data_IF_454800748027
#
_entry.id   IF_454800748027
#
_cell.length_a   1.000
_cell.length_b   1.000
_cell.length_c   1.000
_cell.angle_alpha   90.00
_cell.angle_beta   90.00
_cell.angle_gamma   90.00
#
_symmetry.space_group_name_H-M   'P 1'
#
loop_
_entity.id
_entity.type
_entity.pdbx_description
1 polymer ?
#
# COMPACT_ATOMS: atom_id res chain seq x y z
N UNK A 1 -15.86 -9.04 4.52
CA UNK A 1 -16.19 -8.03 3.66
C UNK A 1 -16.84 -8.22 2.10
N UNK A 2 -17.28 -7.88 1.41
CA UNK A 2 -18.28 -8.05 0.25
C UNK A 2 -17.03 -7.57 -0.78
N UNK A 3 -17.50 -8.70 -1.79
CA UNK A 3 -16.56 -8.53 -3.37
C UNK A 3 -16.16 -7.08 -4.12
N UNK A 4 -17.26 -6.58 -3.53
CA UNK A 4 -17.54 -5.11 -4.38
C UNK A 4 -16.48 -4.01 -3.70
N UNK A 5 -16.30 -4.08 -2.58
CA UNK A 5 -15.48 -3.54 -1.46
C UNK A 5 -14.07 -4.22 -1.99
N UNK A 6 -13.73 -4.98 -2.13
CA UNK A 6 -12.54 -5.58 -2.36
C UNK A 6 -11.92 -4.73 -3.76
N UNK A 7 -13.08 -4.66 -4.38
CA UNK A 7 -12.56 -4.15 -5.92
C UNK A 7 -12.29 -2.54 -5.87
N UNK A 8 -13.39 -1.91 -4.67
CA UNK A 8 -13.06 -0.41 -5.06
C UNK A 8 -11.78 -0.06 -4.31
N UNK A 9 -11.19 -1.02 -3.27
CA UNK A 9 -10.25 -0.82 -2.41
C UNK A 9 -8.98 -1.26 -3.23
N UNK A 10 -8.29 -2.01 -4.11
CA UNK A 10 -8.13 -2.72 -5.22
C UNK A 10 -7.58 -1.20 -6.07
N UNK A 11 -9.65 -0.85 -6.88
CA UNK A 11 -9.28 0.38 -7.33
C UNK A 11 -8.25 1.78 -7.56
N UNK A 12 -8.89 1.81 -5.58
CA UNK A 12 -7.73 3.02 -5.15
C UNK A 12 -6.65 3.15 -4.78
N UNK A 13 -6.26 1.84 -4.44
CA UNK A 13 -4.50 1.67 -4.42
C UNK A 13 -3.90 1.80 -5.13
N UNK A 14 -4.25 1.55 -6.70
CA UNK A 14 -4.28 1.62 -8.31
C UNK A 14 -3.96 3.15 -8.55
N UNK A 15 -4.95 4.06 -8.17
CA UNK A 15 -4.89 5.31 -8.20
C UNK A 15 -3.84 6.30 -7.16
N UNK A 16 -4.04 5.55 -5.93
CA UNK A 16 -2.60 6.15 -4.73
C UNK A 16 -1.79 5.76 -5.31
N UNK A 17 -1.00 4.32 -6.36
CA UNK A 17 0.46 4.60 -6.71
C UNK A 17 0.26 4.77 -7.97
N UNK A 18 1.02 6.08 -8.90
CA UNK A 18 0.50 6.21 -10.04
C UNK A 18 1.50 5.96 -10.74
N UNK A 19 3.01 5.95 -9.96
CA UNK A 19 3.92 5.70 -10.56
C UNK A 19 4.85 4.68 -9.96
N UNK A 20 5.63 3.83 -10.67
CA UNK A 20 6.74 3.04 -10.14
C UNK A 20 7.66 3.48 -8.98
N UNK A 21 7.57 3.05 -7.96
CA UNK A 21 8.63 3.30 -6.86
C UNK A 21 9.84 1.82 -6.18
N UNK A 22 9.52 1.07 -7.45
CA UNK A 22 11.08 0.23 -7.47
C UNK A 22 11.10 -0.65 -6.09
N UNK A 23 10.18 -1.53 -5.78
CA UNK A 23 9.58 -2.19 -4.26
C UNK A 23 8.15 -2.65 -4.36
N UNK A 24 8.32 -3.92 -3.60
CA UNK A 24 6.71 -4.48 -3.03
C UNK A 24 6.13 -4.39 -2.26
N UNK A 25 4.89 -3.78 -1.64
CA UNK A 25 4.34 -3.60 -0.38
C UNK A 25 3.43 -4.64 -0.48
N UNK A 26 2.96 -5.04 0.54
CA UNK A 26 1.57 -6.21 1.23
C UNK A 26 1.13 -5.52 2.18
N UNK A 27 0.15 -5.32 1.90
CA UNK A 27 -0.77 -4.02 2.82
C UNK A 27 -1.74 -5.26 3.30
N UNK A 28 -1.69 -5.75 5.03
CA UNK A 28 -2.73 -6.16 5.50
C UNK A 28 -3.68 -5.40 6.47
N UNK A 29 -5.37 -5.44 6.09
CA UNK A 29 -6.00 -4.55 7.26
C UNK A 29 -6.06 -5.63 8.25
N UNK A 30 -5.99 -5.03 9.08
CA UNK A 30 -6.02 -5.46 10.83
C UNK A 30 -7.75 -6.22 11.32
N UNK A 31 -8.75 -5.29 10.57
CA UNK A 31 -10.40 -5.13 11.37
C UNK A 31 -10.69 -6.37 10.07
N UNK A 32 -10.06 -7.09 9.28
CA UNK A 32 -11.00 -7.82 7.76
C UNK A 32 -10.37 -8.85 7.74
N UNK A 33 -9.41 -9.46 8.43
CA UNK A 33 -8.72 -10.67 7.66
C UNK A 33 -8.26 -10.50 6.11
N UNK A 34 -8.18 -9.06 5.71
CA UNK A 34 -7.57 -8.79 4.52
C UNK A 34 -6.11 -8.69 4.17
N UNK A 35 -5.76 -9.22 3.04
CA UNK A 35 -4.20 -8.44 2.70
C UNK A 35 -4.32 -8.50 1.25
N UNK A 36 -3.68 -7.65 0.75
CA UNK A 36 -3.18 -7.20 -0.60
C UNK A 36 -1.62 -7.00 -1.43
N UNK A 37 -1.03 -6.84 -2.54
CA UNK A 37 -0.12 -6.57 -2.95
C UNK A 37 -0.33 -5.57 -3.73
N UNK A 38 1.38 -4.82 -3.55
CA UNK A 38 1.51 -3.73 -4.60
C UNK A 38 2.72 -3.86 -4.96
N UNK A 39 2.92 -4.31 -6.42
CA UNK A 39 4.17 -4.12 -7.24
C UNK A 39 4.79 -3.03 -7.90
N UNK A 40 5.36 -2.43 -7.25
CA UNK A 40 5.61 -1.10 -7.99
C UNK A 40 7.39 -0.84 -8.47
N UNK A 41 7.42 -2.34 -9.05
CA UNK A 41 8.57 -2.58 -9.92
C UNK A 41 8.16 -2.41 -11.45
N UNK A 42 6.66 -2.29 -11.64
CA UNK A 42 6.66 -1.91 -12.84
C UNK A 42 5.66 -0.80 -13.30
N UNK A 43 5.55 0.25 -14.39
CA UNK A 43 4.86 1.38 -14.66
C UNK A 43 3.63 0.96 -15.63
N UNK A 44 2.27 1.19 -14.57
CA UNK A 44 1.80 1.21 -13.91
C UNK A 44 2.15 0.03 -12.71
N UNK A 45 2.18 0.36 -11.34
CA UNK A 45 2.22 -0.70 -10.54
C UNK A 45 1.12 -1.91 -10.71
N UNK A 46 1.15 -2.95 -10.20
CA UNK A 46 0.75 -4.21 -9.92
C UNK A 46 -0.30 -4.23 -9.09
N UNK A 47 -1.44 -4.18 -8.96
CA UNK A 47 -2.17 -4.37 -7.75
C UNK A 47 -3.06 -5.64 -7.73
N UNK A 48 -2.72 -6.61 -6.55
CA UNK A 48 -3.36 -7.76 -6.66
C UNK A 48 -3.33 -8.77 -5.33
N UNK A 49 -4.36 -9.47 -4.59
CA UNK A 49 -4.37 -10.40 -4.00
C UNK A 49 -3.54 -11.66 -4.11
N UNK A 50 -2.87 -12.13 -5.23
CA UNK A 50 -1.61 -12.60 -5.15
C UNK A 50 -0.12 -12.16 -4.93
N UNK A 51 0.86 -13.09 -4.08
CA UNK A 51 1.96 -12.32 -4.02
C UNK A 51 2.56 -12.34 -5.54
N UNK A 52 3.32 -11.04 -5.72
CA UNK A 52 4.19 -11.10 -6.40
C UNK A 52 5.52 -12.29 -6.60
N UNK A 53 6.46 -12.61 -7.62
CA UNK A 53 6.93 -13.55 -7.56
C UNK A 53 8.25 -12.32 -7.06
N UNK A 54 9.33 -13.49 -6.29
CA UNK A 54 10.68 -12.75 -5.89
C UNK A 54 10.55 -11.93 -4.73
N UNK A 55 9.58 -11.53 -3.63
CA UNK A 55 9.46 -10.67 -2.69
C UNK A 55 10.87 -10.41 -1.95
N UNK A 56 11.63 -11.21 -1.71
CA UNK A 56 13.03 -11.35 -0.87
C UNK A 56 13.55 -10.26 -0.83
N UNK A 57 13.26 -9.23 -1.74
CA UNK A 57 14.42 -7.70 -1.66
C UNK A 57 13.52 -6.58 -1.71
N UNK A 58 12.94 -5.18 -1.08
CA UNK A 58 12.76 -4.06 -1.31
C UNK A 58 11.37 -4.32 -0.77
N UNK A 59 10.88 -5.15 -0.12
CA UNK A 59 10.00 -5.34 0.15
C UNK A 59 9.58 -4.50 1.68
N UNK A 60 7.92 -4.54 1.55
CA UNK A 60 7.50 -3.14 2.66
C UNK A 60 6.28 -4.05 3.13
N UNK A 61 6.10 -4.26 4.27
CA UNK A 61 4.75 -4.44 4.95
C UNK A 61 4.00 -3.53 5.87
N UNK A 62 3.08 -2.88 5.56
CA UNK A 62 1.40 -2.28 6.02
C UNK A 62 0.64 -3.18 6.63
N UNK A 63 0.53 -2.51 8.22
CA UNK A 63 -0.71 -3.53 8.47
C UNK A 63 -1.57 -1.67 9.63
N UNK A 64 -3.30 -1.73 8.98
CA UNK A 64 -3.93 -0.41 8.74
C UNK A 64 -4.82 -0.72 9.31
N UNK A 65 -5.67 -0.18 9.96
CA UNK A 65 -7.34 -0.58 9.99
C UNK A 65 -8.03 -0.08 8.60
N UNK A 66 -9.53 -1.11 8.05
CA UNK A 66 -9.40 -0.35 6.72
C UNK A 66 -10.49 1.02 6.98
N UNK A 67 -10.83 1.65 8.07
CA UNK A 67 -11.66 3.27 7.78
C UNK A 67 -10.11 4.30 7.70
N UNK A 68 -8.66 4.18 8.19
CA UNK A 68 -7.59 4.41 8.09
C UNK A 68 -6.87 4.50 6.60
N UNK A 69 -7.11 3.04 6.55
CA UNK A 69 -6.63 2.99 4.94
C UNK A 69 -7.51 3.42 3.48
N UNK A 70 -8.90 3.49 3.70
CA UNK A 70 -9.71 4.38 2.94
C UNK A 70 -9.65 5.40 2.92
N UNK A 71 -9.48 6.28 4.07
CA UNK A 71 -8.86 7.32 4.07
C UNK A 71 -7.33 7.84 3.31
N UNK A 72 -6.18 6.92 3.71
CA UNK A 72 -5.70 7.23 2.99
C UNK A 72 -5.52 7.10 1.70
N UNK A 73 -5.84 6.12 0.86
CA UNK A 73 -6.27 6.12 -0.27
C UNK A 73 -7.19 7.38 -1.09
N UNK A 74 -7.82 7.64 -0.13
CA UNK A 74 -8.83 9.07 -0.83
C UNK A 74 -7.89 10.62 -0.60
N UNK A 75 -7.35 10.84 -0.04
CA UNK A 75 -6.68 11.77 0.39
C UNK A 75 -4.88 12.12 -0.21
N UNK A 76 -4.96 10.94 -0.40
CA UNK A 76 -3.05 11.28 -0.85
C UNK A 76 -1.94 10.91 0.21
N UNK A 77 -0.76 10.98 -0.67
CA UNK A 77 0.29 11.20 0.20
C UNK A 77 1.09 11.79 1.15
N UNK A 78 0.45 12.71 1.22
CA UNK A 78 0.58 13.80 2.74
C UNK A 78 -0.19 13.39 3.88
N UNK A 79 -0.95 12.26 3.91
CA UNK A 79 -1.31 11.50 4.78
C UNK A 79 -0.76 10.12 5.43
N UNK A 80 -0.08 9.90 4.70
CA UNK A 80 1.03 8.48 4.93
C UNK A 80 1.74 8.89 5.73
N UNK A 81 2.58 9.91 6.08
CA UNK A 81 3.55 10.09 6.89
C UNK A 81 2.92 10.51 8.25
N UNK A 82 1.80 11.53 8.31
CA UNK A 82 0.52 11.46 9.81
C UNK A 82 0.46 10.64 9.84
N UNK A 83 -0.28 9.57 9.11
CA UNK A 83 -0.71 8.17 9.70
C UNK A 83 0.49 7.16 10.16
N UNK A 84 1.49 7.04 9.79
CA UNK A 84 2.72 6.66 10.56
C UNK A 84 2.86 7.05 12.00
N UNK A 85 3.14 8.45 12.01
CA UNK A 85 3.81 9.16 13.07
C UNK A 85 2.33 9.01 14.28
N UNK A 86 1.36 8.92 13.74
CA UNK A 86 0.16 8.71 14.95
C UNK A 86 -0.04 7.70 14.98
N UNK A 87 0.63 6.59 14.04
CA UNK A 87 0.87 4.82 15.05
C UNK A 87 -0.78 4.10 14.39
N UNK A 88 -1.40 5.01 13.47
CA UNK A 88 -2.44 4.14 12.76
C UNK A 88 -2.24 3.70 11.07
N UNK A 89 -1.33 3.59 10.86
CA UNK A 89 -0.17 3.23 9.83
C UNK A 89 1.35 2.66 10.67
N UNK A 90 1.34 1.14 10.65
CA UNK A 90 2.78 0.25 10.88
C UNK A 90 3.25 -0.13 9.83
N UNK A 91 4.31 0.04 9.74
CA UNK A 91 5.15 -0.20 8.68
C UNK A 91 6.15 -0.85 9.14
N UNK A 92 6.80 -2.36 8.20
CA UNK A 92 7.99 -3.24 8.67
C UNK A 92 8.98 -3.35 7.19
N UNK A 93 9.81 -3.58 7.77
CA UNK A 93 10.92 -4.40 6.24
C UNK A 93 11.46 -2.81 5.68
N UNK A 94 11.63 -3.16 4.35
CA UNK A 94 13.04 -1.94 3.48
C UNK A 94 11.85 -0.89 3.65
N UNK A 95 12.27 0.28 4.68
CA UNK A 95 11.98 1.71 4.96
C UNK A 95 12.27 2.22 3.01
N UNK A 96 13.82 2.08 2.53
CA UNK A 96 13.94 2.30 1.77
C UNK A 96 12.62 2.27 0.18
N UNK A 97 11.78 2.01 0.18
CA UNK A 97 10.50 1.60 -0.11
C UNK A 97 9.33 3.05 0.28
N UNK A 98 9.87 3.00 1.15
CA UNK A 98 9.09 4.13 1.50
C UNK A 98 9.46 5.63 1.35
N UNK A 99 10.37 5.64 1.51
CA UNK A 99 11.51 6.71 0.97
C UNK A 99 11.30 7.15 -0.67
N UNK A 100 11.03 5.98 -1.62
CA UNK A 100 11.10 6.29 -2.73
C UNK A 100 9.38 6.33 -3.38
N UNK A 101 8.50 5.87 -2.32
CA UNK A 101 7.24 6.55 -2.30
C UNK A 101 7.23 8.17 -2.26
N UNK A 102 7.86 8.63 -1.15
CA UNK A 102 7.45 10.34 -0.92
C UNK A 102 8.25 10.82 -2.24
N UNK A 103 9.47 10.28 -3.07
CA UNK A 103 10.22 10.84 -4.12
C UNK A 103 9.04 10.40 -5.49
N UNK A 104 8.06 9.48 -6.00
CA UNK A 104 7.07 9.15 -6.46
C UNK A 104 6.11 9.74 -6.94
N UNK A 105 5.68 11.04 -6.29
CA UNK A 105 5.33 12.01 -5.48
C UNK A 105 3.50 10.89 -5.41
N UNK A 106 3.31 10.08 -4.68
CA UNK A 106 2.54 9.72 -3.76
C UNK A 106 1.60 10.61 -2.55
#
# INVERSE_FOLDING_TARGET
>A
MSKLVDQELLSAAGKFFPQAFDGVIRIEVLDADYAFWVDGRTAPPKVSAESPEAVATRFCLWRIDFPDLSQLFAEGGHRLQNSFITGRLKISGDMGVMARLETANV
#
